data_IF_628791817098
#
_entry.id   IF_628791817098
#
_cell.length_a   1.000
_cell.length_b   1.000
_cell.length_c   1.000
_cell.angle_alpha   90.00
_cell.angle_beta   90.00
_cell.angle_gamma   90.00
#
_symmetry.space_group_name_H-M   'P 1'
#
loop_
_entity.id
_entity.type
_entity.pdbx_description
1 polymer ?
#
# COMPACT_ATOMS: atom_id res chain seq x y z
N UNK A 1 6.59 18.10 8.24
CA UNK A 1 7.57 18.30 7.40
C UNK A 1 8.47 17.74 8.39
N UNK A 2 10.23 16.88 8.01
CA UNK A 2 10.81 16.62 8.83
C UNK A 2 11.80 17.25 10.26
N UNK A 3 11.36 18.88 9.74
CA UNK A 3 11.48 20.12 10.81
C UNK A 3 10.58 19.68 12.08
N UNK A 4 9.43 19.97 11.69
CA UNK A 4 8.29 19.69 12.72
C UNK A 4 7.99 18.39 13.61
N UNK A 5 8.75 17.68 12.89
CA UNK A 5 9.44 15.81 13.82
C UNK A 5 10.23 16.21 14.54
N UNK A 6 11.49 16.84 14.03
CA UNK A 6 12.50 17.02 14.86
C UNK A 6 12.21 18.01 15.91
N UNK A 7 11.42 19.16 15.68
CA UNK A 7 10.51 19.58 17.24
C UNK A 7 10.08 18.74 18.08
N UNK A 8 9.14 18.25 17.90
CA UNK A 8 8.72 17.67 18.36
C UNK A 8 9.15 16.35 19.20
N UNK A 9 10.45 15.52 18.98
CA UNK A 9 11.25 14.59 19.58
C UNK A 9 11.91 15.92 20.27
N UNK A 10 12.40 16.83 20.04
CA UNK A 10 13.06 17.74 21.11
C UNK A 10 12.76 18.51 22.08
N UNK A 11 11.53 18.90 21.49
CA UNK A 11 10.89 19.68 22.54
C UNK A 11 9.79 19.29 23.22
N UNK A 12 9.51 18.02 22.90
CA UNK A 12 7.80 17.36 23.03
C UNK A 12 6.83 18.28 22.52
N UNK A 13 5.51 17.86 22.94
CA UNK A 13 4.38 18.67 21.86
C UNK A 13 3.13 18.75 22.97
N UNK A 14 2.83 19.74 23.46
CA UNK A 14 2.17 20.21 24.45
C UNK A 14 1.10 19.89 24.45
N UNK A 15 0.34 19.15 25.09
CA UNK A 15 -0.89 18.82 25.92
C UNK A 15 -1.22 17.06 25.07
N UNK A 16 -0.12 16.76 24.36
CA UNK A 16 -0.37 15.56 24.06
C UNK A 16 0.61 14.43 25.05
N UNK A 17 1.11 13.42 24.85
CA UNK A 17 1.56 12.61 25.75
C UNK A 17 3.11 12.36 24.86
N UNK A 18 3.54 13.29 23.95
CA UNK A 18 4.65 13.35 23.49
C UNK A 18 6.06 14.12 24.55
N UNK A 19 6.37 13.24 25.03
CA UNK A 19 7.55 13.96 26.41
C UNK A 19 8.72 14.39 25.03
N UNK A 20 9.29 15.62 25.75
CA UNK A 20 10.89 16.15 25.01
C UNK A 20 12.01 15.07 25.32
N UNK A 21 12.51 14.79 24.20
CA UNK A 21 14.13 13.94 24.52
C UNK A 21 15.28 14.91 24.05
N UNK A 22 15.01 16.39 24.39
CA UNK A 22 16.42 16.82 24.12
C UNK A 22 17.37 16.63 25.05
N UNK A 23 16.85 16.38 26.42
CA UNK A 23 18.23 15.90 27.21
C UNK A 23 18.72 14.58 27.28
N UNK A 24 18.35 13.74 26.37
CA UNK A 24 18.84 12.26 26.17
C UNK A 24 18.95 12.03 24.87
N UNK A 25 18.63 13.08 23.97
CA UNK A 25 19.30 12.20 22.46
C UNK A 25 19.77 14.15 22.04
N UNK A 26 20.75 13.76 21.01
CA UNK A 26 21.48 14.92 20.53
C UNK A 26 20.89 14.64 19.49
N UNK A 27 21.00 16.35 18.66
CA UNK A 27 20.71 16.63 17.41
C UNK A 27 20.40 15.50 16.11
N UNK A 28 21.86 15.27 16.00
CA UNK A 28 22.31 13.82 15.49
C UNK A 28 21.25 12.80 15.30
N UNK A 29 21.35 12.04 16.53
CA UNK A 29 20.51 11.24 16.69
C UNK A 29 18.94 11.19 16.43
N UNK A 30 18.41 12.55 17.22
CA UNK A 30 17.35 12.50 16.80
C UNK A 30 17.15 12.84 15.13
N UNK A 31 17.70 13.53 14.31
CA UNK A 31 17.99 13.19 12.96
C UNK A 31 17.69 11.42 12.36
N UNK A 32 18.88 10.68 13.05
CA UNK A 32 19.08 9.27 12.92
C UNK A 32 17.79 8.81 12.88
N UNK A 33 17.25 9.43 14.20
CA UNK A 33 15.83 8.04 14.64
C UNK A 33 14.49 8.83 13.70
N UNK A 34 14.38 10.44 12.91
CA UNK A 34 13.45 10.48 11.94
C UNK A 34 13.63 9.63 10.63
N UNK A 35 15.07 9.44 10.07
CA UNK A 35 15.27 8.92 9.23
C UNK A 35 14.80 7.33 9.09
N UNK A 36 15.65 6.45 10.47
CA UNK A 36 15.04 5.50 10.52
C UNK A 36 13.24 5.20 10.65
N UNK A 37 12.26 5.85 11.29
CA UNK A 37 11.44 5.85 11.42
C UNK A 37 10.03 6.47 9.51
N UNK A 38 11.46 7.09 8.99
CA UNK A 38 10.88 6.91 7.62
C UNK A 38 10.90 5.79 6.68
N UNK A 39 11.69 4.70 7.05
CA UNK A 39 11.82 3.61 6.36
C UNK A 39 10.85 2.78 6.46
N UNK A 40 9.85 3.09 7.55
CA UNK A 40 8.59 2.56 8.14
C UNK A 40 6.91 3.48 7.07
N UNK A 41 7.42 3.91 6.87
CA UNK A 41 6.74 5.02 5.84
C UNK A 41 6.52 5.28 4.34
N UNK A 42 7.56 4.41 3.62
CA UNK A 42 7.78 3.56 2.47
C UNK A 42 7.40 2.24 2.56
N UNK A 43 5.60 2.80 2.04
CA UNK A 43 4.79 1.34 1.70
C UNK A 43 3.27 1.29 2.36
N UNK A 44 2.75 2.53 2.17
CA UNK A 44 1.30 2.35 2.27
C UNK A 44 1.03 1.94 0.65
N UNK A 45 0.58 0.43 0.71
CA UNK A 45 0.41 -0.57 -0.09
C UNK A 45 -0.69 0.73 -1.66
N UNK A 46 0.04 1.03 -2.57
CA UNK A 46 -0.16 0.64 -3.93
C UNK A 46 -0.76 -1.07 -4.20
N UNK A 47 -1.29 -1.72 -3.36
CA UNK A 47 -1.93 -3.03 -3.36
C UNK A 47 -3.56 -2.65 -3.02
N UNK A 48 -4.52 -2.70 -3.67
CA UNK A 48 -4.79 -2.52 -5.58
C UNK A 48 -6.37 -2.16 -5.56
N UNK A 49 -6.65 -0.78 -6.67
CA UNK A 49 -7.68 -0.72 -7.18
C UNK A 49 -7.08 -0.30 -8.72
N UNK A 50 -7.35 -0.93 -9.33
CA UNK A 50 -7.56 -1.22 -11.01
C UNK A 50 -6.87 -1.28 -11.42
N UNK A 51 -5.90 -2.22 -12.13
CA UNK A 51 -5.07 -2.67 -12.70
C UNK A 51 -5.68 -4.04 -13.44
N UNK A 52 -6.36 -3.80 -14.56
CA UNK A 52 -6.92 -5.05 -15.45
C UNK A 52 -8.32 -5.14 -15.68
N UNK A 53 -8.82 -4.61 -16.12
CA UNK A 53 -10.04 -4.92 -17.38
C UNK A 53 -9.30 -4.23 -19.04
N UNK A 54 -9.29 -5.22 -20.00
CA UNK A 54 -8.72 -5.24 -20.91
C UNK A 54 -8.41 -4.27 -22.20
N UNK A 55 -7.88 -4.73 -23.38
CA UNK A 55 -8.92 -3.60 -24.19
C UNK A 55 -9.82 -5.04 -25.55
N UNK A 56 -11.10 -4.44 -25.28
CA UNK A 56 -11.97 -5.50 -25.98
C UNK A 56 -13.67 -4.98 -25.77
N UNK A 57 -13.80 -4.44 -27.01
CA UNK A 57 -15.16 -4.83 -27.40
C UNK A 57 -15.93 -3.29 -26.66
N UNK A 58 -16.75 -2.37 -27.45
CA UNK A 58 -17.31 -2.72 -28.97
C UNK A 58 -18.18 -1.70 -29.33
N UNK A 59 -18.08 -1.02 -30.12
CA UNK A 59 -19.10 -0.40 -30.28
C UNK A 59 -20.36 -1.34 -31.72
N UNK A 60 -21.15 -0.51 -31.43
CA UNK A 60 -22.37 -1.49 -32.47
C UNK A 60 -23.65 -2.15 -31.87
N UNK A 61 -24.98 -1.36 -31.37
CA UNK A 61 -26.01 -1.29 -31.55
C UNK A 61 -26.15 -2.74 -32.64
N UNK A 62 -26.90 -3.67 -32.61
CA UNK A 62 -27.56 -4.53 -33.34
C UNK A 62 -27.60 -5.84 -32.82
N UNK A 63 -28.74 -6.63 -33.40
CA UNK A 63 -29.11 -7.95 -33.74
C UNK A 63 -28.58 -9.17 -32.46
N UNK A 64 -30.23 -9.77 -32.34
CA UNK A 64 -30.38 -11.06 -32.44
C UNK A 64 -30.00 -12.02 -32.03
N UNK A 65 -31.23 -12.86 -31.20
CA UNK A 65 -31.67 -14.29 -31.49
C UNK A 65 -30.85 -15.24 -30.49
N UNK A 66 -31.36 -15.70 -29.30
CA UNK A 66 -31.81 -16.99 -29.02
C UNK A 66 -30.69 -18.24 -29.65
N UNK A 67 -30.33 -18.66 -28.68
CA UNK A 67 -29.77 -20.68 -29.12
C UNK A 67 -28.86 -21.29 -28.55
N UNK A 68 -29.06 -22.10 -27.50
CA UNK A 68 -28.47 -23.21 -27.68
C UNK A 68 -27.41 -23.94 -27.23
N UNK A 69 -26.87 -24.42 -26.16
CA UNK A 69 -26.23 -25.88 -25.85
C UNK A 69 -24.84 -25.95 -25.80
N UNK A 70 -24.34 -26.52 -24.83
CA UNK A 70 -23.14 -27.48 -25.32
C UNK A 70 -21.91 -27.69 -24.09
N UNK A 71 -22.22 -28.45 -22.89
CA UNK A 71 -20.82 -29.53 -22.59
C UNK A 71 -19.43 -29.28 -22.42
N UNK A 72 -18.62 -29.15 -21.26
CA UNK A 72 -17.34 -29.42 -21.67
C UNK A 72 -16.33 -28.66 -21.01
N UNK A 73 -15.14 -28.40 -20.05
CA UNK A 73 -14.74 -30.04 -19.72
C UNK A 73 -13.36 -29.24 -18.52
N UNK A 74 -12.99 -30.67 -18.13
CA UNK A 74 -11.79 -30.85 -17.30
C UNK A 74 -10.53 -29.36 -18.08
N UNK A 75 -10.41 -29.53 -16.55
CA UNK A 75 -8.61 -30.31 -16.04
C UNK A 75 -8.21 -29.82 -15.01
N UNK A 76 -7.28 -30.28 -14.37
CA UNK A 76 -6.82 -30.06 -12.80
C UNK A 76 -6.03 -29.08 -12.63
N UNK A 77 -5.52 -28.88 -11.65
CA UNK A 77 -5.09 -28.03 -10.56
C UNK A 77 -3.76 -28.62 -10.48
N UNK A 78 -2.51 -28.77 -11.13
CA UNK A 78 -1.31 -28.89 -11.24
C UNK A 78 -0.67 -27.21 -11.07
N UNK A 79 0.05 -26.96 -9.43
CA UNK A 79 1.14 -26.23 -9.14
C UNK A 79 1.27 -25.88 -8.01
N UNK A 80 2.04 -26.63 -7.50
CA UNK A 80 2.87 -25.80 -5.92
C UNK A 80 2.25 -24.96 -5.22
N UNK A 81 1.43 -25.56 -4.55
CA UNK A 81 0.97 -24.90 -2.57
C UNK A 81 2.17 -24.23 -2.20
N UNK A 82 1.90 -22.71 -2.03
CA UNK A 82 2.42 -21.60 -0.90
C UNK A 82 3.52 -22.03 -0.19
N UNK A 83 4.08 -21.11 -0.87
CA UNK A 83 5.43 -20.61 -0.37
C UNK A 83 5.29 -20.04 0.66
N UNK A 84 5.69 -20.63 1.78
CA UNK A 84 6.12 -19.67 3.21
C UNK A 84 6.58 -18.60 3.34
#
# INVERSE_FOLDING_TARGET
TEGEVFWAIKYGSPGTAMIAFGSVLSDNEIWALIHYEQTFAGTHGTMGHRGGMGPGMGGREGMGHRGQKGKGGMSECEGDSCAR
#
